data_IF_524284072469
#
_entry.id   IF_524284072469
#
_cell.length_a   1.000
_cell.length_b   1.000
_cell.length_c   1.000
_cell.angle_alpha   90.00
_cell.angle_beta   90.00
_cell.angle_gamma   90.00
#
_symmetry.space_group_name_H-M   'P 1'
#
loop_
_entity.id
_entity.type
_entity.pdbx_description
1 polymer ?
#
# COMPACT_ATOMS: atom_id res chain seq x y z
N UNK A 1 2.05 4.61 15.25
CA UNK A 1 2.75 3.81 14.49
C UNK A 1 4.07 3.41 14.77
N UNK A 2 4.45 2.33 14.74
CA UNK A 2 5.36 1.95 15.44
C UNK A 2 6.59 1.34 14.30
N UNK A 3 6.31 1.58 13.25
CA UNK A 3 7.12 2.01 11.70
C UNK A 3 6.80 2.80 10.75
N UNK A 4 7.51 3.51 10.05
CA UNK A 4 7.43 3.82 8.64
C UNK A 4 8.13 3.61 7.89
N UNK A 5 7.77 3.48 6.17
CA UNK A 5 8.79 3.87 5.48
C UNK A 5 7.93 5.17 4.30
N UNK A 6 9.13 5.64 4.13
CA UNK A 6 8.91 6.86 2.96
C UNK A 6 9.59 7.23 2.00
N UNK A 7 10.07 8.09 0.97
CA UNK A 7 11.00 8.48 -0.09
C UNK A 7 11.56 9.18 0.86
N UNK A 8 12.93 9.30 1.12
CA UNK A 8 13.89 10.25 1.14
C UNK A 8 14.35 11.18 0.33
N UNK A 9 13.75 12.69 0.34
CA UNK A 9 14.65 13.59 -0.26
C UNK A 9 15.73 14.23 -0.30
N UNK A 10 16.56 14.86 -0.96
CA UNK A 10 17.94 15.10 -0.61
C UNK A 10 17.66 16.79 0.06
N UNK A 11 18.25 17.03 0.94
CA UNK A 11 18.45 18.20 1.33
C UNK A 11 19.92 18.50 1.30
N UNK A 12 19.73 20.26 0.72
CA UNK A 12 21.16 20.79 1.03
C UNK A 12 21.60 21.26 2.33
N UNK A 13 22.58 21.97 2.21
CA UNK A 13 23.30 22.97 3.86
C UNK A 13 22.46 23.69 4.30
N UNK A 14 21.61 24.01 3.26
CA UNK A 14 20.81 25.50 3.70
C UNK A 14 19.59 24.77 4.05
N UNK A 15 19.13 23.21 4.21
CA UNK A 15 17.67 22.55 4.50
C UNK A 15 16.89 22.83 3.64
N UNK A 16 17.13 22.68 2.70
CA UNK A 16 16.57 23.20 1.05
C UNK A 16 16.39 21.93 0.53
N UNK A 17 15.15 21.39 -0.10
CA UNK A 17 14.52 20.03 -0.82
C UNK A 17 15.80 20.89 -1.86
N UNK A 18 16.44 19.97 -2.62
CA UNK A 18 16.79 19.46 -4.27
C UNK A 18 16.14 19.14 -5.20
N UNK A 19 15.17 18.42 -5.19
CA UNK A 19 13.91 18.11 -5.96
C UNK A 19 14.81 16.41 -6.07
N UNK A 20 15.58 15.96 -5.74
CA UNK A 20 16.32 14.90 -6.04
C UNK A 20 16.05 13.99 -4.92
N UNK A 21 16.26 12.48 -4.98
CA UNK A 21 15.85 11.34 -4.22
C UNK A 21 17.05 10.46 -3.88
N UNK A 22 17.00 10.66 -2.79
CA UNK A 22 18.20 9.58 -1.97
C UNK A 22 17.28 8.30 -1.67
N UNK A 23 16.46 8.16 -1.02
CA UNK A 23 15.94 6.79 -1.44
C UNK A 23 14.19 6.36 -1.33
N UNK A 24 13.78 5.87 -2.51
CA UNK A 24 12.80 5.47 -3.36
C UNK A 24 11.95 4.18 -3.11
N UNK A 25 11.65 4.08 -1.47
CA UNK A 25 10.93 2.38 -0.97
C UNK A 25 9.79 2.55 -1.64
N UNK A 26 8.77 3.68 -2.17
CA UNK A 26 7.69 3.54 -2.85
C UNK A 26 7.69 3.14 -4.36
N UNK A 27 8.47 2.26 -4.62
CA UNK A 27 9.12 1.77 -6.12
C UNK A 27 8.55 0.29 -6.03
N UNK A 28 8.72 -0.07 -4.80
CA UNK A 28 8.49 -1.36 -4.78
C UNK A 28 8.40 -1.47 -3.15
N UNK A 29 7.07 -1.38 -2.60
CA UNK A 29 6.53 -1.23 -1.65
C UNK A 29 6.49 -2.95 -0.75
N UNK A 30 6.30 -3.77 -1.77
CA UNK A 30 6.70 -5.17 -1.57
C UNK A 30 7.58 -6.09 -1.00
N UNK A 31 8.77 -5.13 -1.54
CA UNK A 31 10.21 -5.56 -0.88
C UNK A 31 10.32 -4.71 0.09
N UNK A 32 10.00 -3.78 0.54
CA UNK A 32 9.60 -3.08 1.60
C UNK A 32 9.40 -4.12 3.23
N UNK A 33 7.94 -4.59 2.22
CA UNK A 33 7.24 -5.63 3.53
C UNK A 33 7.54 -6.24 3.69
N UNK A 34 8.28 -7.44 2.55
CA UNK A 34 8.77 -8.55 2.66
C UNK A 34 10.80 -8.14 3.95
N UNK A 35 10.91 -7.62 3.68
CA UNK A 35 12.35 -6.64 4.55
C UNK A 35 11.94 -6.88 5.72
N UNK A 36 11.08 -6.01 6.08
CA UNK A 36 10.72 -5.95 7.38
C UNK A 36 9.98 -6.31 8.14
N UNK A 37 9.15 -7.46 7.55
CA UNK A 37 8.58 -8.65 8.23
C UNK A 37 9.99 -10.29 8.51
N UNK A 38 10.42 -9.96 7.73
CA UNK A 38 11.94 -10.76 8.11
C UNK A 38 12.80 -10.42 9.07
N UNK A 39 13.00 -9.24 8.78
CA UNK A 39 13.96 -8.32 9.92
C UNK A 39 13.60 -8.31 11.82
N UNK A 40 12.09 -8.61 11.70
CA UNK A 40 11.43 -8.29 12.37
C UNK A 40 10.19 -10.03 12.87
N UNK A 41 10.87 -11.12 12.06
CA UNK A 41 10.20 -12.00 12.47
C UNK A 41 8.65 -12.26 12.75
N UNK A 42 7.95 -11.08 11.79
CA UNK A 42 6.45 -11.24 12.01
C UNK A 42 5.41 -11.97 11.55
N UNK A 43 4.44 -12.90 11.60
CA UNK A 43 3.67 -13.36 10.22
C UNK A 43 2.62 -12.72 9.82
N UNK A 44 2.70 -13.00 8.34
CA UNK A 44 1.50 -12.50 7.53
C UNK A 44 0.59 -12.51 7.80
N UNK A 45 -0.17 -13.94 8.09
CA UNK A 45 -1.23 -14.50 8.84
C UNK A 45 -2.10 -14.10 9.48
N UNK A 46 -3.20 -13.48 8.80
CA UNK A 46 -4.23 -12.50 9.51
C UNK A 46 -3.78 -11.26 9.26
N UNK A 47 -3.16 -10.83 8.01
CA UNK A 47 -2.62 -9.47 8.34
C UNK A 47 -3.61 -8.74 7.05
N UNK A 48 -3.88 -7.58 7.42
CA UNK A 48 -4.93 -6.45 6.71
C UNK A 48 -3.76 -5.74 6.25
N UNK A 49 -3.98 -5.16 4.70
CA UNK A 49 -3.04 -4.71 3.87
C UNK A 49 -4.55 -3.86 3.02
N UNK A 50 -3.73 -2.27 3.47
CA UNK A 50 -5.25 -1.38 2.38
C UNK A 50 -4.54 -0.59 1.36
N UNK A 51 -4.73 -0.05 0.09
CA UNK A 51 -4.11 0.68 -0.61
C UNK A 51 -4.92 0.96 -1.50
N UNK A 52 -5.04 1.81 -2.31
CA UNK A 52 -5.65 2.99 -3.19
C UNK A 52 -5.21 3.12 -4.33
N UNK A 53 -3.80 3.09 -4.57
CA UNK A 53 -3.27 3.32 -6.10
C UNK A 53 -2.93 1.56 -6.82
N UNK A 54 -2.39 1.80 -8.33
CA UNK A 54 -1.83 0.56 -8.90
C UNK A 54 -0.39 0.24 -7.84
N UNK A 55 0.28 1.26 -7.97
CA UNK A 55 1.30 0.84 -6.74
C UNK A 55 1.12 0.34 -5.39
N UNK A 56 0.52 0.16 -4.91
CA UNK A 56 -0.08 -1.11 -4.07
C UNK A 56 0.17 -2.11 -3.70
N UNK A 57 -0.42 -2.65 -5.19
CA UNK A 57 -0.17 -4.29 -5.65
C UNK A 57 0.64 -5.24 -5.17
N UNK A 58 1.91 -4.55 -5.22
CA UNK A 58 3.29 -5.49 -4.95
C UNK A 58 3.14 -5.85 -3.58
N UNK A 59 2.42 -4.59 -2.43
CA UNK A 59 2.44 -5.58 -0.88
C UNK A 59 1.29 -5.79 -0.60
N UNK A 60 0.54 -4.75 -1.30
CA UNK A 60 -1.33 -6.36 -1.00
C UNK A 60 -1.38 -7.72 -1.61
N UNK A 61 -0.54 -7.76 -2.53
CA UNK A 61 -0.37 -9.17 -2.59
C UNK A 61 0.00 -9.81 -1.42
N UNK A 62 0.93 -9.69 -1.01
CA UNK A 62 1.91 -10.20 0.41
C UNK A 62 0.84 -10.75 1.93
N UNK A 63 -0.09 -9.66 1.94
CA UNK A 63 -0.90 -9.81 3.10
C UNK A 63 -1.47 -10.88 2.98
N UNK A 64 -2.82 -11.51 4.24
CA UNK A 64 -4.09 -12.38 4.12
C UNK A 64 -4.94 -11.68 3.94
N UNK A 65 -5.33 -10.86 4.26
CA UNK A 65 -6.22 -9.79 3.81
C UNK A 65 -6.53 -8.35 3.56
N UNK A 66 -6.04 -8.50 1.67
CA UNK A 66 -5.89 -7.35 0.72
C UNK A 66 -7.43 -6.80 0.37
N UNK A 67 -7.04 -5.05 0.75
CA UNK A 67 -8.47 -4.48 1.24
C UNK A 67 -7.82 -3.18 -0.07
N UNK A 68 -8.31 -2.64 -0.94
CA UNK A 68 -8.50 -2.16 -2.19
C UNK A 68 -9.61 -0.86 -1.47
N UNK A 69 -9.01 0.24 -0.89
CA UNK A 69 -10.02 1.49 -0.64
C UNK A 69 -9.74 2.62 -0.92
N UNK A 70 -11.18 3.19 -1.67
CA UNK A 70 -11.28 4.27 -2.54
C UNK A 70 -10.31 4.32 -3.74
N UNK A 71 -9.89 2.95 -4.47
CA UNK A 71 -9.18 2.58 -5.60
C UNK A 71 -9.36 3.43 -6.54
N UNK A 72 -8.10 3.59 -7.00
CA UNK A 72 -7.92 3.93 -8.66
C UNK A 72 -8.68 3.23 -9.74
N UNK A 73 -8.64 3.29 -11.22
CA UNK A 73 -9.35 2.49 -11.99
C UNK A 73 -8.46 1.40 -12.22
N UNK A 74 -6.69 1.40 -11.80
CA UNK A 74 -6.22 0.20 -12.35
C UNK A 74 -6.36 -0.61 -10.93
N UNK A 75 -6.02 -0.52 -10.19
CA UNK A 75 -6.39 -1.40 -8.51
C UNK A 75 -7.55 -1.59 -8.23
N UNK A 76 -8.71 -0.67 -8.68
CA UNK A 76 -9.93 -1.40 -8.72
C UNK A 76 -10.00 -2.61 -9.65
N UNK A 77 -9.37 -2.78 -10.91
CA UNK A 77 -9.71 -3.75 -11.91
C UNK A 77 -8.88 -4.73 -11.60
N UNK A 78 -7.53 -4.24 -10.51
CA UNK A 78 -6.93 -5.70 -10.02
C UNK A 78 -7.56 -6.21 -9.04
N UNK A 79 -7.96 -5.36 -8.11
CA UNK A 79 -8.68 -6.02 -7.27
C UNK A 79 -10.42 -6.79 -7.45
N UNK A 80 -10.52 -6.56 -8.69
CA UNK A 80 -12.11 -7.33 -9.17
C UNK A 80 -11.54 -8.43 -9.44
N UNK A 81 -10.26 -8.59 -10.32
CA UNK A 81 -9.56 -9.97 -11.20
C UNK A 81 -9.54 -10.59 -9.90
N UNK A 82 -8.56 -10.20 -8.92
CA UNK A 82 -8.28 -10.94 -7.69
C UNK A 82 -8.95 -11.20 -6.92
N UNK A 83 -10.53 -10.55 -6.64
CA UNK A 83 -11.65 -10.66 -6.13
C UNK A 83 -10.67 -10.39 -4.10
N UNK A 84 -10.45 -9.11 -4.20
CA UNK A 84 -10.14 -8.67 -2.84
C UNK A 84 -11.21 -7.90 -3.07
N UNK A 85 -11.47 -7.14 -1.49
CA UNK A 85 -12.10 -6.34 -0.64
C UNK A 85 -12.24 -5.20 -1.63
N UNK A 86 -13.37 -4.48 -1.98
CA UNK A 86 -13.01 -3.22 -2.41
C UNK A 86 -13.92 -2.32 -1.15
N UNK A 87 -13.51 -1.46 -0.63
CA UNK A 87 -14.46 -0.52 0.45
C UNK A 87 -13.94 0.85 -0.14
N UNK A 88 -15.50 1.38 -0.50
CA UNK A 88 -15.59 2.90 -0.94
C UNK A 88 -16.10 4.13 0.26
N UNK A 89 -15.46 4.52 0.68
CA UNK A 89 -15.77 5.80 1.87
C UNK A 89 -16.32 6.91 0.88
N UNK A 90 -17.55 7.36 1.39
CA UNK A 90 -17.51 9.06 1.14
C UNK A 90 -18.55 9.58 2.04
N UNK A 91 -17.89 10.44 2.70
CA UNK A 91 -18.79 11.48 3.75
C UNK A 91 -18.62 10.57 4.60
N UNK A 92 -19.37 10.11 5.19
CA UNK A 92 -20.20 9.29 6.79
C UNK A 92 -20.52 7.90 5.83
N UNK A 93 -20.32 7.68 4.94
CA UNK A 93 -20.88 5.89 4.80
C UNK A 93 -19.86 5.43 4.16
N UNK A 94 -19.81 3.69 4.45
CA UNK A 94 -18.86 3.07 3.94
C UNK A 94 -19.42 2.38 2.86
N UNK A 95 -19.52 1.92 1.91
CA UNK A 95 -19.69 0.82 0.92
C UNK A 95 -18.93 -0.36 0.97
N UNK A 96 -19.48 -1.55 1.37
CA UNK A 96 -18.41 -2.85 0.71
C UNK A 96 -19.22 -3.09 -0.99
N UNK A 97 -18.39 -2.83 -2.06
CA UNK A 97 -18.57 -3.66 -3.31
C UNK A 97 -18.31 -5.51 -3.06
N UNK A 98 -19.47 -5.76 -3.07
CA UNK A 98 -19.25 -7.42 -3.11
C UNK A 98 -19.70 -7.28 -4.82
N UNK A 99 -18.64 -8.20 -5.55
CA UNK A 99 -18.75 -8.81 -6.74
C UNK A 99 -19.23 -9.93 -6.63
N UNK A 100 -21.17 -9.50 -6.78
CA UNK A 100 -22.18 -10.99 -6.89
C UNK A 100 -22.09 -11.37 -8.21
N UNK A 101 -21.87 -12.37 -8.51
CA UNK A 101 -22.52 -12.64 -10.20
C UNK A 101 -23.88 -12.71 -10.13
#
# INVERSE_FOLDING_TARGET
>A
FDAYFGSVYEIDKNKIYTGKTIFEPTRDKGAVVKQFVAENNIALAGSFGMGDTQSDVSFLELVDEPIAFNPDSNLRRIAEEKKWKIIVEKKDVIYEINNRN
#
